data_IF_693706456671
#
_entry.id   IF_693706456671
#
_cell.length_a   1.000
_cell.length_b   1.000
_cell.length_c   1.000
_cell.angle_alpha   90.00
_cell.angle_beta   90.00
_cell.angle_gamma   90.00
#
_symmetry.space_group_name_H-M   'P 1'
#
loop_
_entity.id
_entity.type
_entity.pdbx_description
1 polymer ?
#
# COMPACT_ATOMS: atom_id res chain seq x y z
N UNK A 1 -16.36 10.77 0.66
CA UNK A 1 -15.57 9.29 0.00
C UNK A 1 -14.38 9.46 1.35
N UNK A 2 -14.44 8.81 2.31
CA UNK A 2 -13.89 8.37 3.74
C UNK A 2 -11.95 8.05 3.21
N UNK A 3 -11.17 9.56 3.24
CA UNK A 3 -10.00 9.32 3.20
C UNK A 3 -9.06 8.33 2.20
N UNK A 4 -9.32 7.45 1.82
CA UNK A 4 -9.16 6.15 1.36
C UNK A 4 -7.32 6.70 0.50
N UNK A 5 -7.34 7.43 0.12
CA UNK A 5 -5.75 8.05 -0.36
C UNK A 5 -5.06 8.84 1.12
N UNK A 6 -5.60 8.97 2.32
CA UNK A 6 -4.71 9.38 3.34
C UNK A 6 -4.31 8.16 3.51
N UNK A 7 -5.04 6.99 3.94
CA UNK A 7 -5.04 5.74 4.52
C UNK A 7 -3.82 4.86 3.44
N UNK A 8 -3.74 5.33 2.47
CA UNK A 8 -2.89 4.62 1.23
C UNK A 8 -1.57 5.16 1.25
N UNK A 9 -1.86 6.89 1.33
CA UNK A 9 -0.46 7.61 1.67
C UNK A 9 0.48 6.70 3.03
N UNK A 10 -0.70 7.10 4.28
CA UNK A 10 0.34 6.18 5.71
C UNK A 10 0.91 4.85 5.67
N UNK A 11 0.24 4.27 5.03
CA UNK A 11 0.37 3.05 4.38
C UNK A 11 1.90 2.90 3.86
N UNK A 12 2.01 3.43 2.55
CA UNK A 12 3.09 3.45 2.36
C UNK A 12 4.29 4.41 2.61
N UNK A 13 4.00 5.32 3.69
CA UNK A 13 5.26 5.66 4.47
C UNK A 13 5.33 5.05 6.05
N UNK A 14 4.47 4.04 5.98
CA UNK A 14 5.11 3.00 6.82
C UNK A 14 5.62 1.79 6.35
N UNK A 15 5.51 1.36 5.34
CA UNK A 15 6.34 0.59 4.31
C UNK A 15 8.19 0.81 3.97
N UNK A 16 7.99 2.24 3.89
CA UNK A 16 9.11 2.99 3.29
C UNK A 16 10.01 2.87 4.98
N UNK A 17 9.19 3.71 6.01
CA UNK A 17 9.95 3.46 7.37
C UNK A 17 10.28 2.44 7.93
N UNK A 18 9.71 1.01 7.55
CA UNK A 18 9.88 -0.50 7.87
C UNK A 18 11.06 -0.43 7.34
N UNK A 19 11.34 -0.32 6.00
CA UNK A 19 12.41 -1.19 5.21
C UNK A 19 13.55 0.01 5.06
N UNK A 20 13.44 1.41 5.50
CA UNK A 20 14.69 2.23 6.38
C UNK A 20 15.28 1.55 7.31
N UNK A 21 14.12 1.39 8.40
CA UNK A 21 14.81 1.21 9.77
C UNK A 21 14.99 -0.24 10.26
N UNK A 22 14.63 -1.33 9.30
CA UNK A 22 14.95 -2.22 10.09
C UNK A 22 15.60 -3.35 8.83
N UNK A 23 16.79 -2.53 7.85
CA UNK A 23 17.51 -3.21 7.14
C UNK A 23 18.17 -5.06 7.48
N UNK A 24 17.39 -5.88 7.06
CA UNK A 24 17.37 -7.23 7.27
C UNK A 24 16.81 -7.76 8.64
N UNK A 25 16.13 -6.77 9.40
CA UNK A 25 15.59 -7.59 10.77
C UNK A 25 14.34 -7.72 10.52
N UNK A 26 13.52 -7.44 9.59
CA UNK A 26 12.16 -7.60 9.31
C UNK A 26 12.06 -9.21 9.53
N UNK A 27 10.90 -10.11 10.56
CA UNK A 27 10.24 -11.32 10.68
C UNK A 27 9.83 -11.19 9.29
N UNK A 28 9.61 -13.04 8.70
CA UNK A 28 9.01 -13.08 7.72
C UNK A 28 7.28 -12.76 7.69
N UNK A 29 7.06 -12.56 8.85
CA UNK A 29 5.24 -12.36 9.03
C UNK A 29 5.78 -10.84 8.65
N UNK A 30 6.24 -10.07 9.50
CA UNK A 30 6.21 -8.66 9.09
C UNK A 30 6.02 -8.15 8.01
N UNK A 31 7.18 -9.26 7.06
CA UNK A 31 7.24 -8.63 5.08
C UNK A 31 6.07 -9.29 4.71
N UNK A 32 5.41 -10.46 5.15
CA UNK A 32 4.01 -11.01 4.65
C UNK A 32 3.13 -10.35 5.23
N UNK A 33 2.64 -9.30 6.09
CA UNK A 33 1.82 -8.14 6.21
C UNK A 33 1.89 -7.23 5.54
N UNK A 34 3.26 -6.65 5.09
CA UNK A 34 3.79 -5.57 3.89
C UNK A 34 3.51 -6.04 3.16
N UNK A 35 3.65 -7.51 2.43
CA UNK A 35 3.29 -7.44 1.25
C UNK A 35 1.79 -7.38 1.05
N UNK A 36 0.98 -7.79 1.61
CA UNK A 36 -1.08 -7.83 1.65
C UNK A 36 -0.98 -6.29 1.62
N UNK A 37 -0.34 -5.68 2.58
CA UNK A 37 -0.75 -4.17 1.87
C UNK A 37 -0.73 -3.22 0.97
N UNK A 38 0.94 -3.50 0.53
CA UNK A 38 1.35 -3.17 -0.69
C UNK A 38 0.15 -3.69 -2.33
N UNK A 39 -0.51 -4.99 -1.46
CA UNK A 39 -1.24 -5.72 -3.10
C UNK A 39 -2.52 -5.04 -2.72
N UNK A 40 -2.90 -5.02 -1.82
CA UNK A 40 -4.69 -4.08 -1.80
C UNK A 40 -4.16 -2.71 -2.12
N UNK A 41 -3.03 -1.54 -2.02
CA UNK A 41 -2.86 -0.89 -2.58
C UNK A 41 -2.90 -0.69 -4.05
N UNK A 42 -2.17 -1.59 -4.57
CA UNK A 42 -2.23 -1.95 -6.09
C UNK A 42 -3.19 -2.17 -6.85
N UNK A 43 -4.12 -2.88 -5.88
CA UNK A 43 -5.64 -3.60 -6.62
C UNK A 43 -6.35 -2.30 -6.67
N UNK A 44 -6.40 -1.27 -5.24
CA UNK A 44 -7.38 -0.39 -5.28
C UNK A 44 -7.33 0.73 -6.31
N UNK A 45 -5.86 0.87 -7.11
CA UNK A 45 -5.32 2.09 -7.67
C UNK A 45 -5.76 1.38 -9.40
N UNK A 46 -5.48 -0.12 -9.51
CA UNK A 46 -5.60 -0.94 -10.58
C UNK A 46 -7.74 -0.58 -10.96
N UNK A 47 -8.47 -0.36 -9.76
CA UNK A 47 -9.68 -0.43 -9.94
C UNK A 47 -10.33 1.13 -10.32
N UNK A 48 -9.63 2.57 -9.50
CA UNK A 48 -9.48 3.75 -9.56
C UNK A 48 -9.30 4.22 -11.12
N UNK A 49 -7.93 3.57 -11.87
CA UNK A 49 -7.81 3.85 -12.79
C UNK A 49 -8.43 3.13 -14.08
N UNK A 50 -9.48 2.12 -14.17
CA UNK A 50 -10.34 1.15 -14.57
C UNK A 50 -11.87 2.28 -14.84
N UNK A 51 -12.34 2.84 -12.97
CA UNK A 51 -13.44 3.33 -13.01
C UNK A 51 -13.16 5.01 -14.12
N UNK A 52 -12.08 5.09 -14.13
CA UNK A 52 -11.92 6.82 -14.67
C UNK A 52 -11.48 6.58 -16.19
N UNK A 53 -11.24 5.53 -16.64
CA UNK A 53 -11.38 5.29 -17.95
C UNK A 53 -12.42 4.95 -18.53
N UNK A 54 -13.03 4.40 -17.82
CA UNK A 54 -14.98 3.93 -18.25
C UNK A 54 -15.72 5.25 -18.20
N UNK A 55 -15.17 6.34 -17.70
CA UNK A 55 -16.21 7.63 -17.18
C UNK A 55 -15.90 8.24 -18.44
N UNK A 56 -15.40 8.26 -19.59
CA UNK A 56 -14.47 8.95 -20.61
C UNK A 56 -15.32 8.54 -22.21
#
# INVERSE_FOLDING_TARGET
MADYAAHAHKAQELLEAAELGEKGRLSAETRVRMAQVEALLALAAAIDKQERAASR
#
